data_IF_994148644368
#
_entry.id   IF_994148644368
#
_cell.length_a   1.000
_cell.length_b   1.000
_cell.length_c   1.000
_cell.angle_alpha   90.00
_cell.angle_beta   90.00
_cell.angle_gamma   90.00
#
_symmetry.space_group_name_H-M   'P 1'
#
loop_
_entity.id
_entity.type
_entity.pdbx_description
1 polymer ?
#
# COMPACT_ATOMS: atom_id res chain seq x y z
N UNK A 1 -7.33 -20.20 -24.40
CA UNK A 1 -8.45 -19.96 -24.17
C UNK A 1 -8.27 -18.39 -24.09
N UNK A 2 -7.18 -18.13 -23.55
CA UNK A 2 -6.31 -16.79 -23.97
C UNK A 2 -6.46 -15.40 -24.91
N UNK A 3 -7.08 -16.14 -26.15
CA UNK A 3 -6.95 -15.85 -27.38
C UNK A 3 -7.61 -14.53 -27.40
N UNK A 4 -9.44 -14.63 -27.17
CA UNK A 4 -10.00 -13.64 -27.00
C UNK A 4 -9.99 -12.58 -25.67
N UNK A 5 -9.81 -11.49 -26.05
CA UNK A 5 -9.49 -10.56 -25.21
C UNK A 5 -10.59 -10.16 -24.04
N UNK A 6 -11.50 -11.24 -24.06
CA UNK A 6 -12.49 -10.90 -23.13
C UNK A 6 -13.14 -12.36 -22.87
N UNK A 7 -12.61 -12.96 -22.34
CA UNK A 7 -12.60 -14.71 -22.57
C UNK A 7 -13.32 -14.69 -20.76
N UNK A 8 -12.93 -13.74 -20.00
CA UNK A 8 -12.80 -14.08 -18.67
C UNK A 8 -14.48 -12.81 -18.44
N UNK A 9 -14.56 -11.86 -19.03
CA UNK A 9 -16.09 -11.15 -19.54
C UNK A 9 -17.60 -12.30 -19.18
N UNK A 10 -16.62 -12.81 -20.37
CA UNK A 10 -17.71 -14.09 -21.13
C UNK A 10 -18.29 -15.45 -19.86
N UNK A 11 -16.98 -15.43 -19.76
CA UNK A 11 -17.37 -16.86 -18.46
C UNK A 11 -17.53 -16.30 -17.45
N UNK A 12 -17.46 -15.58 -16.85
CA UNK A 12 -17.93 -15.17 -15.36
C UNK A 12 -18.80 -13.88 -15.13
N UNK A 13 -19.79 -13.67 -16.77
CA UNK A 13 -20.96 -12.87 -16.49
C UNK A 13 -21.79 -12.57 -15.58
N UNK A 14 -21.92 -13.54 -14.50
CA UNK A 14 -22.77 -13.50 -13.01
C UNK A 14 -21.69 -13.02 -11.76
N UNK A 15 -20.63 -12.97 -12.27
CA UNK A 15 -19.72 -12.21 -10.64
C UNK A 15 -18.68 -11.47 -11.72
N UNK A 16 -18.81 -10.19 -10.68
CA UNK A 16 -18.55 -8.97 -11.07
C UNK A 16 -16.60 -9.01 -10.81
N UNK A 17 -16.24 -9.24 -11.98
CA UNK A 17 -14.63 -9.21 -11.76
C UNK A 17 -14.27 -7.65 -11.03
N UNK A 18 -13.41 -7.45 -9.79
CA UNK A 18 -12.91 -6.46 -9.36
C UNK A 18 -11.31 -6.03 -10.15
N UNK A 19 -12.09 -4.67 -10.43
CA UNK A 19 -11.11 -4.16 -11.36
C UNK A 19 -10.06 -3.66 -10.56
N UNK A 20 -9.22 -4.03 -9.68
CA UNK A 20 -7.72 -3.30 -9.52
C UNK A 20 -6.62 -2.78 -10.17
N UNK A 21 -5.49 -2.92 -9.64
CA UNK A 21 -4.33 -2.95 -10.65
C UNK A 21 -4.09 -3.49 -11.54
N UNK A 22 -4.10 -3.44 -12.73
CA UNK A 22 -3.73 -3.86 -14.08
C UNK A 22 -2.15 -4.18 -14.17
N UNK A 23 -1.96 -5.20 -14.23
CA UNK A 23 -0.76 -5.96 -14.25
C UNK A 23 -0.45 -5.46 -15.53
N UNK A 24 0.40 -4.71 -16.44
CA UNK A 24 1.16 -4.61 -17.19
C UNK A 24 1.70 -5.63 -17.96
N UNK A 25 1.35 -6.70 -18.07
CA UNK A 25 2.12 -7.76 -18.73
C UNK A 25 1.05 -8.32 -19.61
N UNK A 26 0.76 -8.37 -20.62
CA UNK A 26 0.36 -9.43 -21.49
C UNK A 26 0.08 -11.13 -21.11
N UNK A 27 1.30 -11.55 -21.17
CA UNK A 27 1.03 -12.93 -20.56
C UNK A 27 0.85 -12.85 -19.24
N UNK A 28 0.40 -12.03 -18.22
CA UNK A 28 0.27 -12.46 -16.68
C UNK A 28 -1.58 -13.06 -16.86
N UNK A 29 -1.79 -14.12 -15.75
CA UNK A 29 -0.59 -14.71 -15.36
C UNK A 29 0.24 -15.72 -16.16
N UNK A 30 1.43 -16.37 -15.62
CA UNK A 30 2.01 -17.18 -16.27
C UNK A 30 1.77 -18.25 -15.58
N UNK A 31 0.71 -19.33 -15.99
CA UNK A 31 0.61 -20.84 -15.30
C UNK A 31 1.05 -21.51 -15.53
N UNK A 32 2.01 -22.62 -14.67
CA UNK A 32 2.46 -24.13 -14.99
C UNK A 32 1.27 -25.03 -14.23
N UNK A 33 1.21 -26.04 -14.65
CA UNK A 33 0.43 -27.43 -14.19
C UNK A 33 1.52 -28.61 -13.53
N UNK A 34 1.54 -28.92 -12.79
CA UNK A 34 2.40 -30.31 -12.51
C UNK A 34 1.79 -31.14 -11.43
N UNK A 35 1.89 -32.53 -11.93
CA UNK A 35 1.02 -33.45 -10.66
C UNK A 35 1.94 -35.22 -11.31
N UNK A 36 1.62 -35.63 -10.19
CA UNK A 36 2.47 -37.00 -10.06
C UNK A 36 1.53 -38.09 -11.02
N UNK A 37 2.60 -38.13 -11.93
CA UNK A 37 1.79 -39.57 -13.05
C UNK A 37 2.11 -40.91 -11.78
N UNK A 38 0.88 -41.78 -11.69
CA UNK A 38 0.93 -43.02 -11.60
C UNK A 38 0.40 -44.17 -12.31
N UNK A 39 1.59 -45.12 -12.84
CA UNK A 39 1.50 -45.86 -13.98
C UNK A 39 0.42 -47.03 -13.86
N UNK A 40 -0.14 -47.15 -12.79
CA UNK A 40 -0.85 -48.31 -11.98
C UNK A 40 -2.48 -47.90 -12.73
N UNK A 41 -2.82 -46.82 -12.61
CA UNK A 41 -4.84 -46.57 -12.77
C UNK A 41 -5.01 -46.79 -14.45
N UNK A 42 -6.65 -47.30 -14.71
CA UNK A 42 -6.91 -47.18 -15.59
C UNK A 42 -7.16 -46.01 -16.64
N UNK A 43 -7.06 -44.79 -15.79
CA UNK A 43 -7.03 -43.56 -16.71
C UNK A 43 -5.54 -43.00 -17.57
N UNK A 44 -3.95 -44.26 -16.67
CA UNK A 44 -3.00 -43.72 -16.90
C UNK A 44 -3.09 -43.13 -18.31
N UNK A 45 -3.55 -43.65 -19.27
CA UNK A 45 -2.92 -43.38 -20.97
C UNK A 45 -3.35 -41.46 -20.88
N UNK A 46 -4.54 -41.25 -20.90
CA UNK A 46 -5.40 -40.51 -20.63
C UNK A 46 -4.40 -39.06 -19.71
N UNK A 47 -4.45 -39.31 -18.93
CA UNK A 47 -3.20 -38.44 -17.69
C UNK A 47 -2.10 -38.31 -18.26
N UNK A 48 -1.49 -39.50 -19.22
CA UNK A 48 0.00 -39.03 -19.67
C UNK A 48 -0.17 -38.27 -21.19
N UNK A 49 -1.28 -37.96 -21.77
CA UNK A 49 -1.32 -37.99 -23.03
C UNK A 49 -2.18 -36.14 -22.41
N UNK A 50 -2.68 -36.04 -21.43
CA UNK A 50 -2.87 -34.25 -20.65
C UNK A 50 -1.49 -34.17 -20.47
N UNK A 51 -0.94 -34.26 -19.62
CA UNK A 51 0.53 -34.19 -19.28
C UNK A 51 1.37 -33.57 -20.63
N UNK A 52 1.01 -34.12 -21.62
CA UNK A 52 2.15 -34.32 -22.61
C UNK A 52 1.65 -32.75 -23.72
N UNK A 53 0.52 -32.50 -23.31
CA UNK A 53 0.38 -31.55 -24.08
C UNK A 53 0.29 -30.39 -23.14
N UNK A 54 0.60 -30.16 -21.43
CA UNK A 54 1.01 -29.37 -20.87
C UNK A 54 2.14 -29.26 -20.96
N UNK A 55 2.97 -30.20 -21.26
CA UNK A 55 4.90 -29.55 -21.20
C UNK A 55 4.75 -29.31 -22.83
N UNK A 56 4.02 -29.59 -23.37
CA UNK A 56 4.09 -29.01 -25.01
C UNK A 56 3.94 -27.34 -24.90
N UNK A 57 2.95 -26.94 -24.00
CA UNK A 57 2.30 -25.35 -23.87
C UNK A 57 3.84 -24.84 -22.96
N UNK A 58 4.21 -25.68 -21.81
CA UNK A 58 5.29 -25.02 -21.24
C UNK A 58 6.41 -24.76 -22.31
N UNK A 59 6.67 -25.73 -22.91
CA UNK A 59 7.89 -25.28 -23.69
C UNK A 59 7.84 -24.34 -24.87
N UNK A 60 6.71 -24.40 -25.91
CA UNK A 60 6.50 -23.30 -26.77
C UNK A 60 6.20 -21.75 -26.10
N UNK A 61 5.93 -21.76 -24.86
CA UNK A 61 6.42 -20.97 -23.94
C UNK A 61 7.65 -20.07 -23.45
N UNK A 62 8.28 -21.20 -22.79
CA UNK A 62 9.76 -21.29 -22.48
C UNK A 62 10.70 -21.38 -23.36
N UNK A 63 10.70 -21.21 -24.31
CA UNK A 63 11.36 -21.94 -25.19
C UNK A 63 12.59 -23.25 -24.57
N UNK A 64 11.92 -24.20 -24.45
CA UNK A 64 12.27 -25.24 -23.58
C UNK A 64 11.75 -27.04 -24.37
N UNK A 65 12.45 -27.57 -24.07
CA UNK A 65 12.54 -29.11 -25.07
C UNK A 65 12.25 -30.36 -24.11
N UNK A 66 11.19 -29.84 -22.94
CA UNK A 66 11.33 -31.00 -21.70
C UNK A 66 10.42 -32.02 -22.38
N UNK A 67 10.05 -33.32 -22.22
CA UNK A 67 9.44 -34.55 -22.81
C UNK A 67 8.70 -34.92 -21.16
N UNK A 68 8.03 -36.06 -21.51
CA UNK A 68 6.94 -36.57 -20.60
C UNK A 68 8.11 -37.62 -19.40
N UNK A 69 9.22 -37.81 -20.56
CA UNK A 69 10.25 -38.90 -19.68
C UNK A 69 11.44 -37.98 -19.26
N UNK A 70 11.20 -36.28 -19.52
CA UNK A 70 12.25 -35.56 -18.49
C UNK A 70 11.11 -34.68 -17.56
N UNK A 71 10.08 -35.36 -17.11
CA UNK A 71 9.03 -34.99 -16.32
C UNK A 71 9.91 -34.17 -14.82
N UNK A 72 11.07 -35.07 -14.17
CA UNK A 72 11.91 -34.73 -12.84
C UNK A 72 12.47 -33.38 -13.64
N UNK A 73 12.91 -33.28 -14.45
CA UNK A 73 13.76 -32.01 -15.29
C UNK A 73 12.76 -30.55 -15.48
N UNK A 74 11.59 -31.00 -15.78
CA UNK A 74 10.47 -30.54 -16.17
C UNK A 74 9.97 -29.95 -14.96
N UNK A 75 9.50 -30.82 -13.56
CA UNK A 75 9.30 -29.89 -12.78
C UNK A 75 10.68 -29.08 -11.80
N UNK A 76 11.80 -29.45 -11.85
CA UNK A 76 13.21 -28.84 -11.54
C UNK A 76 12.99 -27.66 -11.79
N UNK A 77 12.92 -27.04 -13.08
CA UNK A 77 12.45 -25.92 -14.12
C UNK A 77 11.13 -24.94 -13.36
N UNK A 78 10.39 -25.70 -13.34
CA UNK A 78 8.89 -24.78 -12.50
C UNK A 78 9.18 -24.51 -11.23
N UNK A 79 10.45 -25.59 -10.60
CA UNK A 79 10.77 -25.04 -8.98
C UNK A 79 11.37 -24.10 -9.48
N UNK A 80 12.54 -23.83 -9.91
CA UNK A 80 13.60 -22.61 -10.16
C UNK A 80 12.17 -21.58 -10.33
N UNK A 81 11.72 -21.35 -11.54
CA UNK A 81 11.15 -19.90 -11.81
C UNK A 81 10.11 -19.71 -10.92
N UNK A 82 9.32 -20.62 -10.11
CA UNK A 82 8.80 -20.27 -9.17
C UNK A 82 9.06 -19.98 -7.54
N UNK A 83 10.94 -19.89 -7.72
CA UNK A 83 11.25 -19.51 -6.39
C UNK A 83 11.87 -18.41 -6.78
N UNK A 84 12.68 -18.20 -7.80
CA UNK A 84 12.90 -17.00 -8.38
C UNK A 84 14.46 -16.64 -8.19
N UNK A 85 15.20 -17.62 -7.37
CA UNK A 85 16.42 -17.63 -6.46
C UNK A 85 17.77 -17.17 -7.28
N UNK A 86 17.43 -17.85 -8.87
CA UNK A 86 18.41 -17.58 -9.51
C UNK A 86 18.20 -16.05 -10.21
N UNK A 87 19.26 -15.39 -11.05
CA UNK A 87 19.11 -14.15 -11.46
C UNK A 87 18.41 -14.22 -13.01
N UNK A 88 18.51 -14.70 -13.41
CA UNK A 88 17.83 -15.22 -14.35
C UNK A 88 16.15 -15.42 -14.59
N UNK A 89 15.85 -16.34 -13.49
CA UNK A 89 14.10 -16.03 -13.20
C UNK A 89 13.86 -14.76 -12.24
N UNK A 90 14.73 -13.84 -12.61
CA UNK A 90 14.06 -12.38 -11.83
C UNK A 90 13.94 -11.50 -12.92
N UNK A 91 14.17 -12.03 -13.91
CA UNK A 91 14.02 -11.14 -15.42
C UNK A 91 12.33 -11.01 -15.64
N UNK A 92 12.20 -10.08 -16.17
CA UNK A 92 10.71 -10.40 -16.68
C UNK A 92 10.42 -10.99 -17.93
N UNK A 93 9.51 -11.98 -17.67
CA UNK A 93 8.93 -12.74 -18.36
C UNK A 93 9.66 -14.22 -18.50
N UNK A 94 10.63 -14.59 -17.57
CA UNK A 94 11.41 -15.63 -16.84
C UNK A 94 10.65 -16.64 -16.12
N UNK A 95 9.70 -15.51 -15.26
CA UNK A 95 9.36 -16.22 -13.88
C UNK A 95 8.11 -17.15 -14.22
N UNK A 96 7.73 -17.76 -12.97
CA UNK A 96 6.15 -18.19 -13.25
C UNK A 96 5.22 -17.58 -11.97
N UNK A 97 4.09 -17.20 -12.03
CA UNK A 97 3.18 -16.47 -11.31
C UNK A 97 2.53 -17.47 -10.41
N UNK A 98 1.76 -18.28 -11.53
CA UNK A 98 0.72 -19.19 -10.25
C UNK A 98 1.41 -20.47 -11.22
N UNK A 99 1.49 -21.97 -9.93
CA UNK A 99 1.30 -22.97 -10.14
C UNK A 99 0.34 -24.01 -9.49
N UNK A 100 -0.30 -24.52 -10.10
CA UNK A 100 -1.32 -25.62 -10.20
C UNK A 100 -1.16 -27.06 -9.89
N UNK A 101 -0.78 -27.31 -8.34
CA UNK A 101 -0.29 -28.76 -8.27
C UNK A 101 -1.69 -29.71 -7.29
N UNK A 102 -1.10 -30.84 -7.27
CA UNK A 102 -1.85 -31.39 -6.45
C UNK A 102 -1.16 -31.74 -5.12
N UNK A 103 0.09 -32.63 -5.19
CA UNK A 103 0.53 -32.94 -4.02
C UNK A 103 2.19 -32.42 -3.66
N UNK A 104 2.76 -31.87 -5.16
CA UNK A 104 3.93 -31.36 -5.10
C UNK A 104 4.15 -30.18 -4.63
N UNK A 105 5.39 -29.40 -4.32
CA UNK A 105 5.46 -28.10 -3.38
C UNK A 105 5.01 -28.02 -2.39
N UNK A 106 4.03 -28.96 -1.65
CA UNK A 106 3.16 -29.01 -0.56
C UNK A 106 4.89 -29.20 0.86
N UNK A 107 5.73 -30.26 0.60
CA UNK A 107 7.21 -30.32 0.88
C UNK A 107 8.27 -30.24 0.44
N UNK A 108 9.48 -29.80 1.10
CA UNK A 108 10.39 -29.40 0.90
C UNK A 108 10.70 -28.03 -0.26
N UNK A 109 9.56 -27.98 -0.68
CA UNK A 109 9.87 -26.37 -1.27
C UNK A 109 10.20 -25.06 -0.56
N UNK A 110 11.16 -24.31 -1.15
CA UNK A 110 11.23 -22.82 -0.56
C UNK A 110 11.32 -22.13 -1.34
N UNK A 111 10.71 -20.73 -1.01
CA UNK A 111 10.26 -19.73 -2.58
C UNK A 111 10.01 -18.82 -1.01
N UNK A 112 11.06 -17.26 -0.59
CA UNK A 112 10.94 -16.17 0.09
C UNK A 112 9.72 -15.61 -0.66
N UNK A 113 9.79 -15.46 -1.50
CA UNK A 113 8.54 -14.62 -2.38
C UNK A 113 6.93 -15.15 -2.85
N UNK A 114 6.97 -16.13 -2.47
CA UNK A 114 5.52 -16.68 -2.49
C UNK A 114 4.89 -16.12 -1.21
N UNK A 115 3.57 -15.41 -1.15
CA UNK A 115 3.01 -14.99 -0.42
C UNK A 115 1.36 -15.39 -0.28
N UNK A 116 1.20 -16.33 -1.50
CA UNK A 116 0.19 -17.00 -1.33
C UNK A 116 -0.45 -18.25 -1.64
N UNK A 117 -1.21 -18.88 -1.00
CA UNK A 117 -1.68 -20.28 -1.52
C UNK A 117 -3.34 -20.28 -1.46
N UNK A 118 -3.23 -20.70 -2.65
CA UNK A 118 -4.88 -21.01 -2.86
C UNK A 118 -5.23 -22.60 -2.67
N UNK A 119 -6.49 -22.64 -1.89
CA UNK A 119 -6.01 -23.92 -1.44
C UNK A 119 -8.09 -24.37 -2.00
N UNK A 120 -8.04 -25.41 -2.78
CA UNK A 120 -9.17 -26.27 -3.14
C UNK A 120 -9.34 -27.52 -2.35
N UNK A 121 -8.97 -28.07 -1.33
CA UNK A 121 -8.74 -29.26 -0.98
C UNK A 121 -9.16 -29.43 0.73
N UNK A 122 -9.51 -30.63 1.14
CA UNK A 122 -9.19 -30.73 2.52
C UNK A 122 -8.25 -31.00 3.37
N UNK A 123 -7.25 -30.29 4.01
CA UNK A 123 -6.18 -29.60 4.56
C UNK A 123 -6.50 -30.05 5.94
N UNK A 124 -6.00 -31.11 6.75
CA UNK A 124 -6.14 -31.33 8.10
C UNK A 124 -4.68 -31.71 8.93
N UNK A 125 -4.57 -31.64 9.94
CA UNK A 125 -3.35 -31.29 11.34
C UNK A 125 -2.21 -31.23 10.20
N UNK A 126 -1.25 -32.25 10.39
CA UNK A 126 0.27 -31.68 9.47
C UNK A 126 0.64 -31.15 8.01
N UNK A 127 -0.28 -32.05 7.64
CA UNK A 127 -0.46 -31.29 5.75
C UNK A 127 -1.32 -29.88 5.61
N UNK A 128 -1.92 -29.71 6.35
CA UNK A 128 -2.06 -28.24 6.79
C UNK A 128 -0.85 -27.05 6.86
N UNK A 129 -0.65 -27.01 8.19
CA UNK A 129 0.77 -26.28 8.33
C UNK A 129 2.09 -26.40 7.70
N UNK A 130 1.99 -27.68 7.30
CA UNK A 130 3.42 -27.86 6.10
C UNK A 130 3.13 -26.52 4.75
N UNK A 131 1.40 -26.98 4.50
CA UNK A 131 1.32 -26.16 3.11
C UNK A 131 1.32 -24.66 3.87
N UNK A 132 1.08 -24.32 4.75
CA UNK A 132 0.98 -23.05 5.46
C UNK A 132 2.08 -22.44 5.38
N UNK A 133 2.99 -23.24 5.90
CA UNK A 133 4.75 -22.58 6.16
C UNK A 133 5.27 -22.27 4.85
N UNK A 134 4.98 -22.61 3.65
CA UNK A 134 5.10 -22.31 2.66
C UNK A 134 5.02 -20.44 2.15
N UNK A 135 4.35 -20.21 2.75
CA UNK A 135 3.85 -18.76 2.64
C UNK A 135 4.46 -18.07 3.67
N UNK A 136 4.75 -17.97 4.71
CA UNK A 136 5.65 -17.60 6.28
C UNK A 136 7.41 -16.97 5.82
N UNK A 137 7.71 -17.48 4.76
CA UNK A 137 9.17 -17.41 5.00
C UNK A 137 9.29 -15.59 4.60
N UNK A 138 10.10 -15.14 5.27
CA UNK A 138 10.18 -13.53 5.45
C UNK A 138 11.26 -13.49 4.22
N UNK A 139 10.51 -12.23 3.46
CA UNK A 139 11.11 -11.27 2.22
C UNK A 139 10.72 -9.63 2.44
N UNK A 140 11.83 -8.84 2.06
CA UNK A 140 11.70 -7.57 2.41
C UNK A 140 10.11 -6.91 1.66
N UNK A 141 9.19 -6.35 2.60
CA UNK A 141 8.06 -5.96 1.99
C UNK A 141 6.71 -6.70 1.85
N UNK A 142 7.69 -8.05 2.58
CA UNK A 142 5.86 -8.81 2.99
C UNK A 142 6.27 -9.23 4.36
N UNK A 143 4.93 -9.09 4.75
CA UNK A 143 4.75 -8.94 6.45
C UNK A 143 4.31 -10.46 7.01
N UNK A 144 3.58 -10.47 5.68
CA UNK A 144 2.24 -11.74 6.24
C UNK A 144 2.26 -12.98 5.22
N UNK A 145 2.07 -14.55 5.38
CA UNK A 145 1.70 -15.55 4.15
C UNK A 145 -0.06 -14.74 4.05
N UNK A 146 -0.64 -15.45 3.02
CA UNK A 146 -1.93 -15.27 2.61
C UNK A 146 -2.70 -16.73 2.24
N UNK A 147 -3.31 -17.06 3.12
CA UNK A 147 -4.24 -18.38 2.80
C UNK A 147 -5.66 -18.29 2.04
N UNK A 148 -6.00 -18.58 1.32
CA UNK A 148 -7.60 -18.64 0.85
C UNK A 148 -7.77 -19.98 0.02
N UNK A 149 -8.55 -20.10 1.07
CA UNK A 149 -9.56 -21.55 0.62
C UNK A 149 -11.10 -21.56 0.64
N UNK A 150 -11.29 -22.43 -0.41
CA UNK A 150 -12.62 -22.89 -1.06
C UNK A 150 -13.66 -23.60 -0.59
N UNK A 151 -12.88 -24.41 -0.13
CA UNK A 151 -13.91 -25.55 0.53
C UNK A 151 -14.11 -25.83 2.03
N UNK A 152 -15.04 -25.82 2.28
CA UNK A 152 -15.71 -26.01 3.84
C UNK A 152 -14.95 -24.96 4.75
N UNK A 153 -15.04 -23.19 4.26
CA UNK A 153 -14.04 -22.44 5.19
C UNK A 153 -14.55 -22.16 6.47
N UNK A 154 -15.82 -22.73 6.94
CA UNK A 154 -15.92 -23.17 8.88
C UNK A 154 -15.21 -24.55 9.18
N UNK A 155 -15.10 -25.82 8.50
CA UNK A 155 -14.04 -26.51 9.02
C UNK A 155 -12.74 -26.32 8.59
N UNK A 156 -12.95 -25.52 7.57
CA UNK A 156 -11.13 -25.16 7.77
C UNK A 156 -10.81 -24.22 8.45
N UNK A 157 -11.35 -23.23 9.04
CA UNK A 157 -11.19 -22.67 10.42
C UNK A 157 -11.12 -23.14 11.84
N UNK A 158 -11.77 -23.95 11.70
CA UNK A 158 -11.56 -25.63 12.98
C UNK A 158 -10.32 -26.12 12.62
N UNK A 159 -9.95 -26.59 11.53
CA UNK A 159 -8.72 -27.59 11.22
C UNK A 159 -7.65 -26.08 11.62
N UNK A 160 -7.59 -25.57 11.39
CA UNK A 160 -6.25 -24.12 11.50
C UNK A 160 -6.34 -23.85 12.88
N UNK A 161 -7.33 -23.59 13.91
CA UNK A 161 -7.46 -24.01 15.47
C UNK A 161 -6.65 -24.98 15.62
N UNK A 162 -7.42 -26.12 15.42
CA UNK A 162 -6.75 -27.32 15.96
C UNK A 162 -5.38 -27.38 15.78
N UNK A 163 -4.60 -27.35 14.63
CA UNK A 163 -3.82 -27.71 13.90
C UNK A 163 -2.57 -26.76 14.71
N UNK A 164 -3.08 -25.59 15.01
CA UNK A 164 -2.04 -24.50 15.78
C UNK A 164 -2.20 -24.86 16.98
N UNK A 165 -3.12 -24.86 17.82
CA UNK A 165 -3.12 -25.60 19.22
C UNK A 165 -2.19 -27.07 19.74
N UNK A 166 -2.04 -28.20 18.75
CA UNK A 166 -1.43 -28.91 18.71
C UNK A 166 0.44 -29.06 18.78
N UNK A 167 0.72 -27.25 17.68
CA UNK A 167 1.75 -27.01 17.99
C UNK A 167 2.51 -25.82 17.86
N UNK A 168 1.49 -25.46 18.70
CA UNK A 168 2.21 -24.33 19.96
C UNK A 168 1.71 -24.78 21.26
N UNK A 169 2.81 -24.63 22.02
CA UNK A 169 2.72 -24.17 23.54
C UNK A 169 1.61 -23.50 23.69
N UNK A 170 0.73 -23.67 24.78
CA UNK A 170 -0.45 -23.03 24.99
C UNK A 170 -0.21 -21.39 25.01
N UNK A 171 0.81 -20.97 25.17
CA UNK A 171 1.05 -19.03 25.51
C UNK A 171 1.82 -18.91 24.17
N UNK A 172 1.51 -19.58 22.88
CA UNK A 172 1.91 -19.15 21.48
C UNK A 172 1.10 -18.83 20.33
N UNK A 173 -0.81 -19.42 21.28
CA UNK A 173 -1.53 -19.40 20.40
C UNK A 173 -2.30 -17.83 19.55
N UNK A 174 -1.54 -17.16 20.11
CA UNK A 174 -2.56 -15.47 19.49
C UNK A 174 -1.49 -15.18 17.83
N UNK A 175 -0.56 -15.74 18.12
CA UNK A 175 0.96 -15.28 17.46
C UNK A 175 1.47 -15.72 15.87
N UNK A 176 0.50 -17.14 15.44
CA UNK A 176 0.36 -17.79 14.53
C UNK A 176 -0.48 -17.87 13.15
N UNK A 177 -1.88 -16.57 13.70
CA UNK A 177 -2.88 -16.64 13.34
C UNK A 177 -3.40 -15.19 13.28
N UNK A 178 -3.70 -14.10 12.30
CA UNK A 178 -3.83 -12.95 12.51
C UNK A 178 -5.22 -13.15 13.32
N UNK A 179 -5.64 -12.07 14.22
CA UNK A 179 -6.90 -12.49 15.14
C UNK A 179 -8.24 -11.65 14.11
N UNK A 180 -9.50 -11.89 14.37
CA UNK A 180 -10.23 -11.68 13.75
C UNK A 180 -10.73 -10.18 14.00
N UNK A 181 -11.16 -9.37 12.91
CA UNK A 181 -11.72 -8.00 12.98
C UNK A 181 -11.88 -7.73 14.66
N UNK A 182 -12.68 -8.18 15.26
CA UNK A 182 -13.78 -8.05 16.47
C UNK A 182 -12.17 -8.04 17.80
N UNK A 183 -11.39 -8.94 17.33
CA UNK A 183 -10.06 -9.00 18.65
C UNK A 183 -8.99 -8.16 17.91
N UNK A 184 -8.83 -7.63 16.93
CA UNK A 184 -8.16 -6.56 16.35
C UNK A 184 -8.37 -5.13 17.16
N UNK A 185 -9.88 -4.93 16.80
CA UNK A 185 -10.55 -3.66 17.34
C UNK A 185 -10.68 -4.01 19.13
N UNK A 186 -10.89 -4.63 19.73
CA UNK A 186 -10.51 -5.47 21.20
C UNK A 186 -8.60 -4.49 21.41
N UNK A 187 -7.82 -5.02 20.86
CA UNK A 187 -6.49 -4.66 20.99
C UNK A 187 -6.62 -3.28 20.70
N UNK A 188 -6.89 -2.70 19.61
CA UNK A 188 -6.64 -1.45 19.31
C UNK A 188 -7.35 -0.38 20.59
N UNK A 189 -8.26 -0.57 21.05
CA UNK A 189 -8.95 -0.12 22.06
C UNK A 189 -8.19 -0.10 23.70
N UNK A 190 -7.55 -1.37 24.09
CA UNK A 190 -6.79 -1.59 24.70
C UNK A 190 -5.61 -0.59 24.78
N UNK A 191 -5.24 -0.57 23.44
CA UNK A 191 -3.56 0.35 23.39
C UNK A 191 -4.30 1.81 23.45
N UNK A 192 -5.55 1.85 22.99
CA UNK A 192 -5.95 3.46 23.05
C UNK A 192 -6.04 3.85 23.93
N UNK A 193 -6.50 3.25 25.30
CA UNK A 193 -7.12 3.18 26.93
C UNK A 193 -5.56 3.24 27.33
N UNK A 194 -4.58 2.57 27.33
CA UNK A 194 -3.17 2.16 27.51
C UNK A 194 -2.43 4.07 27.60
N UNK A 195 -2.35 3.96 26.58
CA UNK A 195 -2.14 5.46 25.78
C UNK A 195 -2.46 6.67 26.71
N UNK A 196 -3.96 6.61 26.48
CA UNK A 196 -4.60 7.92 26.86
C UNK A 196 -4.47 7.83 28.75
N UNK A 197 -4.57 6.47 29.58
CA UNK A 197 -3.87 6.60 31.09
C UNK A 197 -3.01 6.59 31.32
N UNK A 198 -1.61 6.58 30.36
CA UNK A 198 -0.55 7.47 30.79
C UNK A 198 -0.33 8.52 30.58
N UNK A 199 -0.83 9.26 29.34
CA UNK A 199 -0.66 10.43 28.94
C UNK A 199 -2.22 11.07 28.50
N UNK A 200 -2.97 11.47 29.29
CA UNK A 200 -4.29 12.12 29.24
C UNK A 200 -4.18 13.08 27.51
N UNK A 201 -3.26 13.61 27.55
CA UNK A 201 -3.89 14.84 26.40
C UNK A 201 -1.82 14.96 26.17
N UNK A 202 -1.66 15.44 24.62
CA UNK A 202 -0.27 15.48 24.31
C UNK A 202 0.68 16.68 25.11
N UNK A 203 -0.04 17.41 25.49
CA UNK A 203 0.83 18.59 26.01
C UNK A 203 1.43 17.76 27.86
N UNK A 204 0.66 17.05 27.83
CA UNK A 204 1.23 16.25 29.54
C UNK A 204 2.66 15.56 29.37
N UNK A 205 3.12 15.72 27.93
CA UNK A 205 4.73 14.89 27.98
C UNK A 205 5.79 15.94 27.00
N UNK A 206 6.69 15.79 27.10
CA UNK A 206 7.55 16.45 26.42
C UNK A 206 9.02 15.63 26.66
N UNK A 207 9.98 16.17 25.72
CA UNK A 207 11.17 15.91 25.93
C UNK A 207 12.20 15.86 26.77
N UNK A 208 11.31 16.77 28.17
CA UNK A 208 12.15 16.84 29.11
C UNK A 208 10.93 16.32 30.46
N UNK A 209 10.06 15.23 29.98
CA UNK A 209 9.77 14.30 31.08
C UNK A 209 10.47 13.62 31.45
N UNK A 210 10.52 12.29 32.65
CA UNK A 210 11.14 12.16 33.69
C UNK A 210 11.12 10.56 32.53
N UNK A 211 12.73 10.43 32.31
CA UNK A 211 12.63 9.06 30.83
C UNK A 211 11.90 7.51 31.34
N UNK A 212 11.88 7.23 32.23
CA UNK A 212 10.87 5.89 32.28
C UNK A 212 9.72 6.62 31.57
N UNK A 213 8.74 7.63 31.62
CA UNK A 213 7.28 8.01 31.41
C UNK A 213 7.90 8.07 29.67
N UNK A 214 8.64 8.96 29.24
CA UNK A 214 8.80 8.90 27.98
C UNK A 214 9.18 7.39 27.16
N UNK A 215 9.72 6.44 27.99
CA UNK A 215 10.12 5.22 26.93
C UNK A 215 8.96 4.92 27.08
N UNK A 216 7.80 4.13 28.18
CA UNK A 216 6.59 4.09 28.62
C UNK A 216 6.00 4.48 27.23
N UNK A 217 5.71 6.06 27.15
CA UNK A 217 4.77 6.47 25.83
C UNK A 217 5.54 6.12 24.82
N UNK A 218 6.75 6.24 24.52
CA UNK A 218 7.03 5.58 23.04
C UNK A 218 6.49 4.31 22.87
N UNK A 219 6.55 3.60 23.80
CA UNK A 219 6.47 1.84 23.49
C UNK A 219 4.29 2.04 23.23
N UNK A 220 3.67 2.83 23.87
CA UNK A 220 2.22 2.59 23.86
C UNK A 220 1.79 2.99 22.91
N UNK A 221 2.48 4.42 22.78
CA UNK A 221 1.98 5.05 21.20
C UNK A 221 2.66 3.94 19.87
N UNK A 222 3.38 3.42 19.71
CA UNK A 222 3.85 2.25 19.02
C UNK A 222 2.89 1.07 18.80
N UNK A 223 2.60 0.15 19.53
CA UNK A 223 1.43 -0.16 20.26
C UNK A 223 0.02 0.13 19.48
N UNK A 224 -0.21 1.50 19.71
CA UNK A 224 -1.31 1.90 19.60
C UNK A 224 -1.49 2.00 17.97
N UNK A 225 0.16 2.44 17.01
CA UNK A 225 0.04 2.71 16.15
C UNK A 225 0.05 1.41 15.41
N UNK A 226 0.80 0.23 15.66
CA UNK A 226 0.62 -1.31 15.13
C UNK A 226 -0.47 -1.84 15.11
N UNK A 227 -1.51 -1.20 16.33
CA UNK A 227 -2.89 -2.23 15.90
C UNK A 227 -4.27 -1.94 15.42
N UNK A 228 -3.51 -0.41 15.03
CA UNK A 228 -4.08 0.36 13.72
C UNK A 228 -3.76 -0.16 12.38
N UNK A 229 -3.00 -0.09 12.30
CA UNK A 229 -2.23 -0.75 11.13
C UNK A 229 -2.24 -1.65 10.45
N UNK A 230 -2.85 -2.88 11.74
CA UNK A 230 -3.23 -4.12 11.41
C UNK A 230 -5.12 -3.77 11.58
N UNK A 231 -5.52 -2.78 11.82
CA UNK A 231 -7.11 -2.92 12.37
C UNK A 231 -7.51 -2.49 10.21
N UNK A 232 -6.77 -1.37 9.71
CA UNK A 232 -7.31 -1.02 8.50
C UNK A 232 -7.01 -1.39 7.63
N UNK A 233 -6.69 -3.15 7.98
CA UNK A 233 -6.37 -4.43 6.53
C UNK A 233 -7.90 -4.71 6.41
N UNK A 234 -8.73 -4.67 7.30
CA UNK A 234 -10.24 -5.27 7.28
C UNK A 234 -10.99 -4.43 6.61
N UNK A 235 -11.78 -5.35 5.50
CA UNK A 235 -13.36 -4.46 4.85
C UNK A 235 -13.80 -3.82 5.45
N UNK A 236 -14.37 -4.50 7.23
CA UNK A 236 -15.10 -3.85 7.99
C UNK A 236 -14.74 -2.65 8.65
N UNK A 237 -13.58 -2.67 8.70
CA UNK A 237 -13.16 -0.73 8.79
C UNK A 237 -14.03 0.05 8.80
N UNK A 238 -14.18 0.40 7.02
CA UNK A 238 -14.46 1.32 6.78
C UNK A 238 -16.19 1.55 6.71
N UNK A 239 -16.85 0.20 7.34
CA UNK A 239 -17.92 0.21 7.53
C UNK A 239 -17.93 0.41 9.00
N UNK A 240 -17.19 0.39 10.01
CA UNK A 240 -17.28 0.52 11.45
C UNK A 240 -16.65 2.34 11.37
N UNK A 241 -15.86 3.11 10.48
CA UNK A 241 -15.20 3.90 10.57
C UNK A 241 -16.50 4.73 10.18
N UNK A 242 -17.67 4.61 8.98
CA UNK A 242 -18.30 5.43 9.01
C UNK A 242 -20.11 5.64 10.16
N UNK A 243 -20.27 4.23 10.78
CA UNK A 243 -21.05 4.09 11.21
C UNK A 243 -20.57 4.41 13.63
N UNK A 244 -19.25 4.36 13.38
CA UNK A 244 -18.51 4.39 14.64
C UNK A 244 -18.20 6.13 14.94
N UNK A 245 -18.59 6.88 15.77
CA UNK A 245 -18.31 8.27 16.27
C UNK A 245 -16.77 8.14 16.99
N UNK A 246 -17.14 7.21 17.95
CA UNK A 246 -15.81 6.98 18.94
C UNK A 246 -14.92 5.96 18.33
N UNK A 247 -15.07 5.20 17.21
CA UNK A 247 -13.56 4.60 16.90
C UNK A 247 -13.08 6.06 15.84
N UNK A 248 -14.20 6.77 15.87
CA UNK A 248 -13.20 8.07 15.23
C UNK A 248 -12.46 9.23 15.62
N UNK A 249 -13.22 9.52 16.95
CA UNK A 249 -12.30 10.12 18.20
C UNK A 249 -11.26 9.66 18.49
N UNK A 250 -11.32 7.71 18.74
CA UNK A 250 -10.13 7.16 19.01
C UNK A 250 -8.45 7.11 18.30
N UNK A 251 -9.24 7.51 17.14
CA UNK A 251 -7.75 7.06 15.91
C UNK A 251 -7.56 8.44 15.82
N UNK A 252 -8.50 9.60 16.07
CA UNK A 252 -7.74 11.15 15.69
C UNK A 252 -7.05 11.26 17.01
N UNK A 253 -6.78 10.52 18.01
CA UNK A 253 -5.98 10.50 18.85
C UNK A 253 -4.55 10.27 18.24
N UNK A 254 -4.37 9.13 17.36
CA UNK A 254 -2.77 8.94 16.97
C UNK A 254 -2.74 10.22 15.83
N UNK A 255 -3.07 11.24 15.30
CA UNK A 255 -2.90 12.74 14.44
C UNK A 255 -2.65 12.93 15.96
N UNK A 256 -3.27 13.90 16.74
CA UNK A 256 -3.06 14.37 17.78
C UNK A 256 -1.83 13.75 18.30
N UNK A 257 -0.97 12.85 18.97
CA UNK A 257 -0.06 12.42 19.64
C UNK A 257 1.15 12.39 19.03
N UNK A 258 0.92 12.42 17.14
CA UNK A 258 2.34 12.35 16.43
C UNK A 258 3.29 12.89 16.39
N UNK A 259 2.83 14.20 16.64
CA UNK A 259 3.76 15.22 17.54
C UNK A 259 4.78 15.07 17.62
N UNK A 260 4.31 15.00 19.68
CA UNK A 260 4.67 14.76 20.81
C UNK A 260 5.43 13.55 20.92
N UNK A 261 4.72 12.58 20.18
CA UNK A 261 5.56 11.25 19.66
C UNK A 261 7.33 11.88 19.00
N UNK A 262 7.18 12.12 18.12
CA UNK A 262 8.04 12.44 17.38
C UNK A 262 9.28 13.40 17.99
N UNK A 263 9.09 14.07 18.50
CA UNK A 263 9.68 14.71 19.54
C UNK A 263 10.37 13.97 21.01
N UNK A 264 9.37 13.30 21.38
CA UNK A 264 10.06 12.40 22.38
C UNK A 264 10.81 11.33 22.35
N UNK A 265 10.16 10.58 21.02
CA UNK A 265 11.19 9.31 20.22
C UNK A 265 12.46 10.06 19.65
N UNK A 266 12.80 10.91 19.42
CA UNK A 266 13.77 12.15 18.78
C UNK A 266 14.75 12.05 20.32
N UNK A 267 14.52 12.93 21.23
CA UNK A 267 15.11 12.80 22.91
C UNK A 267 15.94 11.49 23.37
N UNK A 268 14.88 10.16 23.02
CA UNK A 268 15.52 8.95 23.58
C UNK A 268 16.55 8.59 22.61
N UNK A 269 16.57 8.92 21.40
CA UNK A 269 17.73 8.71 20.47
C UNK A 269 19.14 9.06 20.97
N UNK A 270 18.88 10.62 20.99
CA UNK A 270 20.15 11.06 21.55
C UNK A 270 20.42 10.71 23.37
N UNK A 271 19.74 10.35 23.81
CA UNK A 271 20.21 9.80 25.42
C UNK A 271 20.71 8.29 25.01
N UNK A 272 20.45 7.81 24.35
CA UNK A 272 20.93 6.47 24.30
C UNK A 272 22.15 5.82 23.43
N UNK A 273 23.04 7.01 22.80
CA UNK A 273 24.19 7.34 22.29
C UNK A 273 25.30 7.17 23.67
N UNK A 274 24.69 7.48 24.79
CA UNK A 274 25.97 7.16 25.90
C UNK A 274 26.00 5.66 26.45
N UNK A 275 27.27 6.10 26.80
CA UNK A 275 27.88 4.71 27.01
C UNK A 275 27.85 4.63 28.88
N UNK A 276 26.90 3.29 29.05
CA UNK A 276 27.01 2.99 30.57
C UNK A 276 25.74 1.88 30.57
N UNK A 277 25.34 1.34 31.84
CA UNK A 277 24.36 0.19 31.62
C UNK A 277 22.88 1.52 31.62
N UNK A 278 22.73 1.44 30.55
CA UNK A 278 21.69 2.49 29.95
C UNK A 278 19.96 2.09 30.21
N UNK A 279 18.54 2.98 30.23
CA UNK A 279 18.01 2.22 30.37
C UNK A 279 17.57 1.60 29.51
N UNK A 280 16.12 0.84 29.82
CA UNK A 280 15.90 -0.39 28.84
C UNK A 280 14.87 -0.33 28.06
N UNK A 281 15.42 0.12 26.32
CA UNK A 281 15.15 0.37 25.88
C UNK A 281 14.36 -0.82 24.59
N UNK A 282 14.17 -2.04 25.58
CA UNK A 282 13.62 -3.62 24.70
C UNK A 282 12.37 -2.78 24.61
N UNK A 283 11.91 -3.51 22.82
CA UNK A 283 10.92 -3.23 22.55
C UNK A 283 10.17 -1.64 21.93
N UNK A 284 11.24 -0.58 21.82
CA UNK A 284 11.84 0.54 21.14
C UNK A 284 12.02 0.18 19.51
N UNK A 285 11.26 0.31 17.97
CA UNK A 285 11.72 0.72 16.93
C UNK A 285 12.25 1.76 16.80
N UNK A 286 13.36 2.42 17.03
CA UNK A 286 14.02 3.49 16.67
C UNK A 286 13.84 3.96 15.47
N UNK A 287 14.29 3.03 14.14
CA UNK A 287 14.99 2.62 12.86
C UNK A 287 14.04 2.04 12.35
N UNK A 288 13.02 1.93 12.05
CA UNK A 288 12.19 0.86 11.07
C UNK A 288 11.84 2.03 9.57
N UNK A 289 11.19 0.38 9.22
CA UNK A 289 10.94 1.60 7.46
C UNK A 289 9.17 1.24 7.84
N UNK A 290 8.97 1.21 8.92
CA UNK A 290 7.64 1.84 9.20
C UNK A 290 7.46 2.96 9.64
N UNK A 291 7.30 4.07 8.81
CA UNK A 291 7.52 5.64 8.88
C UNK A 291 6.10 5.10 9.66
N UNK A 292 5.46 5.81 10.68
CA UNK A 292 4.27 5.94 11.10
C UNK A 292 2.85 6.66 9.87
N UNK A 293 2.49 5.47 9.59
CA UNK A 293 1.45 5.25 8.16
C UNK A 293 0.02 5.94 9.05
N UNK A 294 -0.16 7.21 9.48
CA UNK A 294 -1.36 7.56 9.63
C UNK A 294 -2.22 7.53 7.91
N UNK A 295 -2.83 6.20 7.87
CA UNK A 295 -3.79 5.88 6.64
C UNK A 295 -4.30 7.77 6.59
N UNK A 296 -4.24 8.29 5.92
CA UNK A 296 -5.14 9.42 5.78
C UNK A 296 -6.01 8.77 5.09
N UNK A 297 -7.21 8.74 5.43
CA UNK A 297 -8.73 8.14 5.69
C UNK A 297 -9.66 8.37 4.61
N UNK A 298 -8.87 9.49 3.41
CA UNK A 298 -9.96 10.39 3.50
C UNK A 298 -9.48 10.30 1.49
N UNK A 299 -8.45 9.93 1.29
CA UNK A 299 -8.17 10.00 -0.43
C UNK A 299 -9.08 8.48 -1.08
N UNK A 300 -9.31 7.22 -0.34
CA UNK A 300 -9.19 6.27 0.04
C UNK A 300 -10.82 5.62 -0.44
N UNK A 301 -11.57 7.29 0.33
CA UNK A 301 -12.89 6.85 -0.02
C UNK A 301 -13.19 7.86 -1.39
N UNK A 302 -12.71 8.75 -1.47
CA UNK A 302 -13.03 9.53 -2.95
C UNK A 302 -12.66 8.35 -4.40
N UNK A 303 -11.31 7.75 -3.84
CA UNK A 303 -10.75 6.96 -4.87
C UNK A 303 -11.45 5.97 -5.28
N UNK A 304 -12.30 4.81 -4.13
CA UNK A 304 -13.62 4.02 -4.53
C UNK A 304 -14.58 4.84 -5.24
N UNK A 305 -15.12 6.10 -5.09
CA UNK A 305 -16.23 6.90 -5.36
C UNK A 305 -15.66 6.86 -6.62
N UNK A 306 -14.38 7.22 -6.98
CA UNK A 306 -14.04 7.52 -8.58
C UNK A 306 -13.82 5.84 -9.81
N UNK A 307 -13.97 4.82 -8.67
CA UNK A 307 -13.51 4.03 -9.09
C UNK A 307 -15.01 3.57 -9.57
N UNK A 308 -16.16 3.96 -8.95
CA UNK A 308 -17.57 3.60 -9.74
C UNK A 308 -18.30 4.71 -10.34
N UNK A 309 -17.65 5.71 -10.42
CA UNK A 309 -18.07 6.90 -11.43
C UNK A 309 -17.97 6.58 -12.94
N UNK A 310 -19.26 6.46 -13.24
CA UNK A 310 -19.88 6.39 -14.90
C UNK A 310 -19.80 8.01 -14.76
N UNK A 311 -19.61 8.05 -17.18
CA UNK A 311 -20.17 9.73 -17.20
C UNK A 311 -21.67 9.82 -17.22
N UNK A 312 -22.15 11.06 -16.52
CA UNK A 312 -23.08 11.49 -15.80
C UNK A 312 -23.79 10.74 -14.98
N UNK A 313 -23.43 10.40 -14.35
CA UNK A 313 -23.84 9.71 -12.95
C UNK A 313 -23.79 10.87 -12.19
N UNK A 314 -25.35 11.39 -11.76
CA UNK A 314 -25.43 12.55 -10.73
C UNK A 314 -25.21 12.02 -9.36
N UNK A 315 -25.79 10.91 -8.91
CA UNK A 315 -25.72 10.31 -7.70
C UNK A 315 -24.13 9.84 -6.88
N UNK A 316 -23.29 9.27 -8.02
CA UNK A 316 -21.81 9.35 -7.57
C UNK A 316 -21.08 10.98 -7.52
N UNK A 317 -21.36 11.55 -8.36
CA UNK A 317 -20.97 13.22 -8.47
C UNK A 317 -21.57 13.92 -7.51
N UNK A 318 -22.33 13.82 -6.82
CA UNK A 318 -22.70 14.61 -6.09
C UNK A 318 -22.15 14.15 -4.31
N UNK A 319 -22.17 12.35 -3.95
CA UNK A 319 -21.20 11.62 -2.88
C UNK A 319 -19.90 12.14 -3.45
N UNK A 320 -19.22 12.46 -4.26
CA UNK A 320 -18.32 12.61 -4.84
C UNK A 320 -17.93 14.37 -3.82
N UNK A 321 -18.83 15.15 -4.38
CA UNK A 321 -18.36 16.61 -3.62
C UNK A 321 -19.05 16.47 -2.49
N UNK A 322 -20.08 15.72 -1.70
CA UNK A 322 -20.17 15.61 -0.27
C UNK A 322 -19.31 15.05 0.17
N UNK A 323 -18.32 14.37 0.02
CA UNK A 323 -17.44 14.04 0.54
C UNK A 323 -15.85 14.94 0.72
N UNK A 324 -15.85 15.66 -0.84
CA UNK A 324 -14.64 16.68 -0.40
C UNK A 324 -14.70 17.75 0.27
N UNK A 325 -16.33 18.10 0.56
CA UNK A 325 -16.63 18.99 1.66
C UNK A 325 -16.81 18.58 3.43
N UNK A 326 -17.20 17.18 3.27
CA UNK A 326 -17.22 16.80 4.77
C UNK A 326 -15.20 16.86 5.09
N UNK A 327 -14.63 16.67 4.12
CA UNK A 327 -13.31 16.72 4.33
C UNK A 327 -12.55 18.12 3.77
N UNK A 328 -12.86 19.15 4.29
CA UNK A 328 -12.47 20.23 4.08
C UNK A 328 -11.90 20.68 3.42
N UNK A 329 -11.50 19.69 1.89
CA UNK A 329 -10.13 19.98 0.69
C UNK A 329 -10.49 21.23 0.25
N UNK A 330 -9.43 21.74 0.24
CA UNK A 330 -9.19 23.17 -0.41
C UNK A 330 -10.03 23.03 -1.49
N UNK A 331 -10.36 24.50 -1.86
CA UNK A 331 -11.58 24.77 -3.40
C UNK A 331 -10.44 24.26 -4.19
N UNK A 332 -9.04 24.34 -4.27
CA UNK A 332 -8.19 24.27 -5.55
C UNK A 332 -7.89 22.79 -5.70
N UNK A 333 -8.38 22.01 -4.61
CA UNK A 333 -8.37 20.42 -4.86
C UNK A 333 -9.65 20.37 -5.40
N UNK A 334 -10.83 20.58 -5.14
CA UNK A 334 -12.46 20.29 -5.11
C UNK A 334 -11.94 20.88 -7.10
N UNK A 335 -11.92 21.80 -7.20
CA UNK A 335 -11.68 22.66 -8.48
C UNK A 335 -11.24 20.97 -9.77
N UNK A 336 -9.91 20.63 -8.80
CA UNK A 336 -9.59 19.69 -9.98
C UNK A 336 -10.61 18.34 -10.20
N UNK A 337 -10.61 18.14 -9.13
CA UNK A 337 -11.47 16.73 -9.40
C UNK A 337 -12.67 17.04 -9.91
N UNK A 338 -13.71 18.06 -9.65
CA UNK A 338 -14.71 18.57 -10.48
C UNK A 338 -14.24 19.17 -12.10
N UNK A 339 -13.10 19.42 -12.38
CA UNK A 339 -12.68 19.31 -13.55
C UNK A 339 -12.35 17.90 -14.21
N UNK A 340 -11.99 17.05 -13.28
CA UNK A 340 -11.79 15.57 -13.84
C UNK A 340 -13.16 15.05 -14.23
N UNK A 341 -13.97 15.18 -13.62
CA UNK A 341 -15.17 14.81 -13.74
C UNK A 341 -16.14 15.14 -15.03
N UNK A 342 -16.11 16.37 -15.17
CA UNK A 342 -16.23 17.25 -16.33
C UNK A 342 -15.45 16.58 -17.71
N UNK A 343 -14.52 16.30 -17.58
CA UNK A 343 -13.59 15.72 -18.70
C UNK A 343 -14.40 14.25 -18.92
N UNK A 344 -14.66 13.51 -17.77
CA UNK A 344 -15.23 12.14 -18.66
C UNK A 344 -16.66 12.56 -18.58
N UNK A 345 -17.50 13.10 -18.32
CA UNK A 345 -19.17 13.57 -18.47
C UNK A 345 -18.90 14.06 -20.14
N UNK A 346 -17.77 14.46 -20.20
CA UNK A 346 -17.67 15.30 -21.69
C UNK A 346 -16.81 14.10 -22.77
N UNK A 347 -16.58 12.94 -22.67
CA UNK A 347 -15.80 11.93 -23.10
C UNK A 347 -14.46 12.62 -23.73
N UNK A 348 -13.65 13.25 -23.19
CA UNK A 348 -12.44 13.39 -23.17
C UNK A 348 -12.00 12.51 -23.07
N UNK A 349 -11.76 11.97 -21.89
CA UNK A 349 -11.41 10.46 -21.13
C UNK A 349 -11.41 9.71 -21.93
N UNK A 350 -11.07 8.43 -22.56
CA UNK A 350 -11.34 6.98 -22.63
C UNK A 350 -12.10 6.32 -21.82
N UNK A 351 -13.04 5.64 -22.11
CA UNK A 351 -13.95 4.73 -20.95
C UNK A 351 -13.02 3.57 -20.04
N UNK A 352 -11.82 3.58 -21.05
CA UNK A 352 -10.74 2.19 -21.01
C UNK A 352 -9.82 2.77 -19.50
N UNK A 353 -9.75 3.94 -19.50
CA UNK A 353 -8.24 4.81 -18.99
C UNK A 353 -8.79 4.26 -17.37
N UNK A 354 -7.58 4.22 -16.56
CA UNK A 354 -7.55 3.96 -15.13
C UNK A 354 -8.11 5.26 -14.69
N UNK A 355 -9.09 5.38 -13.62
CA UNK A 355 -9.43 6.75 -13.26
C UNK A 355 -8.25 6.95 -12.21
N UNK A 356 -7.49 6.17 -11.79
CA UNK A 356 -6.39 7.06 -10.87
C UNK A 356 -5.39 7.34 -11.31
N UNK A 357 -4.97 6.66 -12.72
CA UNK A 357 -4.48 7.14 -13.44
C UNK A 357 -4.78 8.87 -14.46
N UNK A 358 -5.66 9.04 -14.43
CA UNK A 358 -6.47 9.71 -14.70
C UNK A 358 -6.34 11.17 -13.89
N UNK A 359 -6.56 10.49 -12.65
CA UNK A 359 -6.49 11.24 -11.11
C UNK A 359 -5.46 12.38 -10.99
N UNK A 360 -3.74 11.31 -11.33
CA UNK A 360 -2.95 11.47 -11.05
C UNK A 360 -2.45 12.58 -12.29
N UNK A 361 -3.01 12.20 -13.45
CA UNK A 361 -2.79 13.53 -14.72
C UNK A 361 -3.09 14.66 -14.51
N UNK A 362 -4.64 14.54 -13.93
CA UNK A 362 -5.22 16.10 -13.55
C UNK A 362 -4.34 16.85 -12.40
N UNK A 363 -3.77 16.14 -11.28
CA UNK A 363 -3.37 16.57 -10.15
C UNK A 363 -2.05 16.74 -10.51
N UNK A 364 -1.20 15.99 -11.34
CA UNK A 364 -0.16 16.57 -11.84
C UNK A 364 -0.45 17.55 -13.16
N UNK A 365 -0.70 17.77 -13.71
CA UNK A 365 -1.02 19.01 -14.77
C UNK A 365 -1.44 20.36 -14.12
N UNK A 366 -2.25 20.02 -12.74
CA UNK A 366 -2.47 21.10 -11.63
C UNK A 366 -1.38 21.67 -10.94
N UNK A 367 -0.87 20.87 -10.45
CA UNK A 367 0.81 21.00 -9.66
C UNK A 367 1.84 21.79 -10.89
N UNK A 368 1.88 21.33 -12.19
CA UNK A 368 2.90 21.64 -12.95
C UNK A 368 2.28 23.34 -12.94
N UNK A 369 1.29 23.50 -13.44
CA UNK A 369 0.74 24.64 -13.97
C UNK A 369 0.91 25.53 -12.70
N UNK A 370 0.79 25.53 -11.61
CA UNK A 370 0.65 26.41 -10.45
C UNK A 370 1.93 27.14 -10.29
N UNK A 371 2.67 25.80 -10.50
CA UNK A 371 4.61 26.14 -10.12
C UNK A 371 5.00 27.04 -11.53
N UNK A 372 4.49 26.92 -12.69
CA UNK A 372 4.62 27.45 -14.23
C UNK A 372 3.89 29.41 -13.98
N UNK A 373 2.90 29.09 -13.49
CA UNK A 373 1.83 30.42 -13.26
C UNK A 373 2.57 31.30 -12.20
N UNK A 374 3.38 30.79 -11.17
CA UNK A 374 4.30 31.27 -10.28
C UNK A 374 5.20 31.85 -10.95
N UNK A 375 6.70 31.05 -11.64
CA UNK A 375 7.54 31.40 -12.69
C UNK A 375 6.95 32.60 -13.33
N UNK A 376 6.21 32.46 -14.23
CA UNK A 376 5.90 33.62 -15.13
C UNK A 376 5.34 34.65 -14.25
N UNK A 377 4.74 34.82 -13.52
CA UNK A 377 3.93 35.88 -12.22
C UNK A 377 5.33 36.97 -11.65
N UNK A 378 6.17 36.12 -11.60
CA UNK A 378 7.78 36.16 -10.67
C UNK A 378 8.83 36.29 -11.27
N UNK A 379 8.82 35.89 -13.15
CA UNK A 379 10.14 35.90 -13.30
C UNK A 379 11.22 35.44 -12.62
N UNK A 380 11.37 33.70 -12.17
CA UNK A 380 11.99 32.85 -12.42
C UNK A 380 12.06 31.63 -12.56
N UNK A 381 13.10 31.21 -12.13
CA UNK A 381 12.75 29.57 -12.83
C UNK A 381 12.39 28.50 -12.53
N UNK A 382 11.35 27.90 -13.34
CA UNK A 382 10.22 26.57 -12.85
C UNK A 382 11.39 25.85 -11.82
N UNK A 383 12.59 25.02 -12.62
CA UNK A 383 13.16 24.25 -12.10
C UNK A 383 13.42 24.59 -10.64
N UNK A 384 13.99 25.78 -9.84
CA UNK A 384 14.56 26.28 -8.54
C UNK A 384 13.10 26.12 -7.76
N UNK A 385 11.81 26.25 -8.34
CA UNK A 385 10.54 26.30 -7.46
C UNK A 385 10.00 24.48 -7.75
N UNK A 386 10.38 23.51 -8.63
CA UNK A 386 10.40 22.46 -8.59
C UNK A 386 11.05 21.63 -6.86
N UNK A 387 12.53 22.37 -7.35
CA UNK A 387 13.53 21.69 -6.06
C UNK A 387 12.98 22.21 -4.49
N UNK A 388 12.39 23.81 -4.69
CA UNK A 388 11.98 24.07 -3.38
C UNK A 388 10.63 23.37 -2.86
N UNK A 389 10.08 22.62 -3.72
CA UNK A 389 8.27 22.70 -3.52
C UNK A 389 8.08 20.93 -3.23
N UNK A 390 9.09 20.44 -3.98
CA UNK A 390 9.27 18.82 -3.39
C UNK A 390 10.04 18.82 -2.10
N UNK A 391 10.93 19.46 -1.68
CA UNK A 391 11.51 19.61 -0.15
C UNK A 391 10.76 20.51 0.60
N UNK A 392 9.72 20.80 0.65
CA UNK A 392 8.51 21.30 1.30
C UNK A 392 8.03 20.52 1.91
N UNK A 393 7.81 21.06 3.16
CA UNK A 393 6.52 20.37 4.31
C UNK A 393 6.26 22.04 5.13
N UNK A 394 4.40 21.73 5.01
CA UNK A 394 3.90 23.44 5.69
C UNK A 394 4.56 23.95 6.94
N UNK A 395 4.58 25.11 7.25
CA UNK A 395 5.72 25.70 7.84
C UNK A 395 7.06 25.72 8.10
N UNK A 396 7.93 24.80 7.15
CA UNK A 396 8.98 25.02 7.17
C UNK A 396 9.53 26.56 6.78
N UNK A 397 10.80 26.68 7.82
CA UNK A 397 11.32 27.73 8.08
C UNK A 397 13.00 27.78 7.96
N UNK A 398 14.17 28.02 7.27
CA UNK A 398 13.97 28.71 5.97
C UNK A 398 12.80 27.81 5.05
N UNK A 399 12.32 28.21 3.89
CA UNK A 399 11.87 27.98 2.74
C UNK A 399 13.08 27.00 1.84
N UNK A 400 13.17 25.48 1.23
CA UNK A 400 13.99 24.87 1.17
C UNK A 400 14.41 25.34 -0.28
N UNK A 401 15.27 25.68 -0.87
CA UNK A 401 15.84 26.00 -2.13
C UNK A 401 15.26 27.64 -2.03
N UNK A 402 15.00 28.25 -1.26
CA UNK A 402 14.76 29.92 -1.55
C UNK A 402 15.99 30.45 -2.01
N UNK A 403 17.01 30.09 -1.84
CA UNK A 403 18.30 30.90 -2.14
C UNK A 403 18.35 30.70 -3.94
N UNK A 404 18.16 29.22 -4.39
CA UNK A 404 18.45 29.10 -5.85
C UNK A 404 17.04 30.24 -6.39
N UNK A 405 15.84 30.09 -5.99
CA UNK A 405 14.67 31.21 -6.62
C UNK A 405 15.52 32.39 -6.44
N UNK A 406 15.79 32.80 -5.80
CA UNK A 406 16.12 34.24 -5.63
C UNK A 406 17.76 34.58 -6.73
N UNK A 407 18.18 33.42 -6.84
CA UNK A 407 19.61 33.28 -7.53
C UNK A 407 18.75 33.95 -8.88
N UNK A 408 17.81 33.30 -9.69
CA UNK A 408 17.29 33.28 -10.80
C UNK A 408 16.06 34.06 -11.14
N UNK A 409 15.99 35.10 -10.06
CA UNK A 409 15.16 36.50 -10.53
C UNK A 409 15.46 36.92 -11.26
N UNK A 410 14.63 37.17 -12.53
CA UNK A 410 14.56 38.70 -14.14
C UNK A 410 14.01 39.43 -13.17
N UNK A 411 14.34 40.28 -12.80
CA UNK A 411 13.79 41.56 -12.31
C UNK A 411 13.41 42.60 -13.68
N UNK A 412 14.27 43.09 -14.22
CA UNK A 412 13.90 43.60 -15.44
C UNK A 412 12.67 43.10 -16.23
N UNK A 413 12.84 42.34 -15.95
CA UNK A 413 11.53 41.67 -17.02
C UNK A 413 10.04 41.71 -16.21
N UNK A 414 10.13 41.10 -14.97
CA UNK A 414 9.16 41.69 -13.69
C UNK A 414 8.97 43.09 -14.14
N UNK A 415 9.67 43.95 -13.80
CA UNK A 415 9.28 45.62 -14.24
C UNK A 415 9.21 46.17 -15.15
N UNK A 416 9.34 45.57 -16.25
CA UNK A 416 8.81 45.57 -17.61
C UNK A 416 6.99 45.68 -17.30
N UNK A 417 6.23 44.60 -17.02
CA UNK A 417 5.29 44.65 -16.44
C UNK A 417 4.51 45.69 -15.49
N UNK A 418 5.58 45.67 -14.13
CA UNK A 418 5.01 46.14 -13.74
C UNK A 418 6.37 47.28 -13.03
N UNK A 419 5.77 48.75 -13.94
CA UNK A 419 6.49 49.73 -13.87
C UNK A 419 7.16 50.41 -12.19
N UNK A 420 5.80 50.70 -11.32
CA UNK A 420 6.45 50.84 -10.32
C UNK A 420 6.98 49.82 -8.84
N UNK A 421 7.37 48.56 -9.42
CA UNK A 421 7.80 47.74 -8.48
C UNK A 421 8.99 48.24 -8.01
N UNK A 422 9.61 47.98 -6.66
CA UNK A 422 11.16 48.41 -6.58
C UNK A 422 11.54 47.40 -6.00
N UNK A 423 12.79 47.24 -6.68
CA UNK A 423 14.03 45.95 -6.60
C UNK A 423 14.12 45.54 -4.87
N UNK A 424 14.26 46.52 -3.77
CA UNK A 424 13.96 45.83 -2.67
C UNK A 424 13.10 45.33 -2.00
N UNK A 425 11.96 45.65 -2.74
CA UNK A 425 10.81 45.06 -2.40
C UNK A 425 10.25 43.38 -3.12
N UNK A 426 11.03 43.25 -4.62
CA UNK A 426 10.42 42.18 -5.15
C UNK A 426 10.88 41.23 -4.50
N UNK A 427 12.16 40.98 -4.04
CA UNK A 427 12.36 39.41 -3.60
C UNK A 427 11.78 38.86 -2.20
N UNK A 428 11.50 39.98 -1.22
CA UNK A 428 10.85 39.54 -0.32
C UNK A 428 9.27 39.16 -0.03
N UNK A 429 9.03 39.89 -1.21
CA UNK A 429 7.28 39.86 -1.49
C UNK A 429 6.87 38.61 -2.67
N UNK A 430 8.41 38.02 -3.31
CA UNK A 430 7.65 37.07 -4.02
C UNK A 430 8.21 36.14 -3.24
N UNK A 431 8.92 35.70 -2.07
CA UNK A 431 8.97 34.73 -0.82
C UNK A 431 7.84 34.90 -0.58
N UNK A 432 7.55 35.40 0.35
CA UNK A 432 6.11 35.45 0.80
C UNK A 432 5.12 34.99 -0.02
N UNK A 433 4.72 35.36 -0.83
CA UNK A 433 3.99 34.73 -2.19
C UNK A 433 3.93 33.43 -2.46
N UNK A 434 5.50 32.83 -2.60
CA UNK A 434 5.85 31.64 -2.79
C UNK A 434 5.32 30.50 -1.88
N UNK A 435 5.82 30.66 -0.09
CA UNK A 435 5.23 30.62 1.32
C UNK A 435 3.82 30.33 0.89
N UNK A 436 3.42 31.44 0.34
CA UNK A 436 1.89 30.77 0.52
C UNK A 436 0.78 30.30 -0.78
N UNK A 437 1.82 30.01 -2.01
CA UNK A 437 1.55 29.27 -2.99
C UNK A 437 2.02 27.49 -2.13
N UNK A 438 2.82 27.77 -1.90
CA UNK A 438 3.36 25.92 -1.12
C UNK A 438 2.26 25.82 0.08
N UNK A 439 1.72 26.56 0.38
CA UNK A 439 0.68 26.16 1.48
C UNK A 439 -0.29 26.03 1.21
N UNK A 440 -1.39 26.86 0.57
CA UNK A 440 -2.55 27.05 -0.12
C UNK A 440 -2.70 26.28 -1.54
N UNK A 441 -1.68 25.48 -2.04
CA UNK A 441 -1.73 25.40 -3.91
C UNK A 441 -1.10 23.89 -3.61
N UNK A 442 0.30 24.12 -3.47
CA UNK A 442 1.13 22.69 -4.18
C UNK A 442 1.41 21.78 -3.05
N UNK A 443 1.02 22.04 -1.58
CA UNK A 443 1.10 21.13 -1.05
C UNK A 443 -0.04 20.33 -0.95
N UNK A 444 -1.23 20.74 -1.00
CA UNK A 444 -2.67 20.32 -1.35
C UNK A 444 -2.88 19.52 -2.16
N UNK A 445 -2.24 19.51 -3.46
CA UNK A 445 -2.46 19.35 -4.75
C UNK A 445 -1.39 17.85 -4.83
N UNK A 446 -0.31 17.81 -4.15
CA UNK A 446 0.86 17.14 -3.77
C UNK A 446 0.21 15.58 -2.80
N UNK A 447 -0.46 16.32 -2.09
CA UNK A 447 -0.72 15.21 -0.78
C UNK A 447 -1.84 14.26 -1.79
N UNK A 448 -2.75 14.76 -2.99
CA UNK A 448 -3.35 13.72 -3.33
C UNK A 448 -3.06 13.04 -4.43
N UNK A 449 -1.67 13.23 -5.01
CA UNK A 449 -0.52 12.46 -5.44
C UNK A 449 0.40 11.21 -4.79
N UNK A 450 -0.03 11.35 -3.29
CA UNK A 450 0.75 10.11 -2.61
C UNK A 450 -0.65 9.23 -2.32
#
# INVERSE_FOLDING_TARGET
>A
MTKDPEWLTKEFAGNPIRTGRTIEDPDFPRIAITYSIQENEDNSKQIQDEMKDIIKDYNDYYHTAWSIEDIERYNGDINNRLARKKAEFKEFGKQIDLVIVVDRLLTGFDAPTIQTLFVDRNLSYANLIQAFSRTNRTYPGKTKGLIVTFRKPSTMEQNVKDATKLYSEAQEESDLVYPTYDESKKRFKKAHKLLTTLVPNPTDINEHSPLEIRIEFVKAFQELNNTYEALVTYDEYNDDMEKSKVLQEQINTLEEYIGVYNTVKGSLVDEGAQDGPGPDFSGIEFYGENAIKVYDIDSTYIDRLLGTYSANNQNIRDEIEKALQKLKKLEIVKDVYRAMLNAIDTKKIDSEEDILVVKRRFFTESYDKAIKEFANTWFVEGNELHLSAIQYVIGSDPIPNIRGIINSKQFDKYKAIHPDAKPLKYGPEMKRQWRKTLDEVIVPLADELR
#
